data_IF_267733592702
#
_entry.id   IF_267733592702
#
_cell.length_a   1.000
_cell.length_b   1.000
_cell.length_c   1.000
_cell.angle_alpha   90.00
_cell.angle_beta   90.00
_cell.angle_gamma   90.00
#
_symmetry.space_group_name_H-M   'P 1'
#
loop_
_entity.id
_entity.type
_entity.pdbx_description
1 polymer ?
#
# COMPACT_ATOMS: atom_id res chain seq x y z
N UNK A 1 -30.21 -0.49 -11.19
CA UNK A 1 -29.52 0.65 -10.88
C UNK A 1 -28.17 0.45 -11.00
N UNK A 2 -27.29 0.73 -11.37
CA UNK A 2 -25.23 0.71 -11.56
C UNK A 2 -25.10 2.20 -11.56
N UNK A 3 -25.28 2.96 -9.95
CA UNK A 3 -24.80 3.96 -9.46
C UNK A 3 -23.95 4.03 -8.21
N UNK A 4 -22.98 3.14 -8.33
CA UNK A 4 -21.83 3.18 -7.01
C UNK A 4 -20.51 2.90 -7.43
N UNK A 5 -20.78 3.15 -8.27
CA UNK A 5 -18.87 2.98 -8.87
C UNK A 5 -18.01 4.10 -9.62
N UNK A 6 -19.13 5.10 -9.08
CA UNK A 6 -18.93 6.16 -9.83
C UNK A 6 -18.17 7.43 -8.20
N UNK A 7 -18.69 7.51 -7.72
CA UNK A 7 -18.96 7.94 -6.46
C UNK A 7 -17.47 7.74 -5.46
N UNK A 8 -16.97 6.63 -5.34
CA UNK A 8 -15.91 5.99 -4.93
C UNK A 8 -14.47 6.22 -5.34
N UNK A 9 -14.89 6.67 -6.56
CA UNK A 9 -13.92 6.87 -7.64
C UNK A 9 -13.12 8.53 -7.34
N UNK A 10 -13.79 9.40 -6.70
CA UNK A 10 -13.43 10.68 -6.46
C UNK A 10 -13.28 10.98 -4.93
N UNK A 11 -13.43 9.99 -4.12
CA UNK A 11 -12.71 9.74 -2.95
C UNK A 11 -11.88 8.99 -2.63
N UNK A 12 -10.66 9.76 -2.17
CA UNK A 12 -10.07 9.23 -1.67
C UNK A 12 -9.39 7.70 -0.48
N UNK A 13 -8.66 6.94 -0.46
CA UNK A 13 -8.51 5.56 0.39
C UNK A 13 -8.61 5.99 1.80
N UNK A 14 -8.35 7.07 2.04
CA UNK A 14 -8.61 7.49 3.72
C UNK A 14 -9.43 7.85 3.97
N UNK A 15 -10.70 7.84 3.30
CA UNK A 15 -12.41 7.88 3.54
C UNK A 15 -13.32 6.97 4.00
N UNK A 16 -14.16 6.63 4.76
CA UNK A 16 -14.69 5.70 5.30
C UNK A 16 -15.16 4.77 4.18
N UNK A 17 -15.57 5.53 3.20
CA UNK A 17 -16.56 5.05 1.84
C UNK A 17 -15.81 4.44 0.82
N UNK A 18 -14.30 4.56 0.77
CA UNK A 18 -13.79 3.95 -0.18
C UNK A 18 -13.41 2.47 0.08
N UNK A 19 -13.51 1.57 -1.05
CA UNK A 19 -13.22 0.16 -0.28
C UNK A 19 -12.14 -0.37 -0.09
N UNK A 20 -10.67 0.60 -0.33
CA UNK A 20 -10.21 0.34 0.72
C UNK A 20 -9.58 1.23 1.64
N UNK A 21 -10.31 1.89 2.28
CA UNK A 21 -10.24 2.14 3.74
C UNK A 21 -9.82 1.36 4.70
N UNK A 22 -10.01 0.50 4.45
CA UNK A 22 -9.33 -0.94 5.30
C UNK A 22 -8.24 -1.36 5.01
N UNK A 23 -7.74 -0.99 3.77
CA UNK A 23 -6.12 -1.50 3.75
C UNK A 23 -5.44 -0.14 4.11
N UNK A 24 -5.90 0.91 3.57
CA UNK A 24 -5.28 2.00 4.24
C UNK A 24 -5.29 2.46 5.36
N UNK A 25 -6.20 1.91 6.55
CA UNK A 25 -5.95 1.70 7.86
C UNK A 25 -5.05 0.81 8.46
N UNK A 26 -4.77 -0.09 7.36
CA UNK A 26 -4.01 -1.32 8.38
C UNK A 26 -2.44 -0.92 7.46
N UNK A 27 -2.32 -0.75 6.74
CA UNK A 27 -0.96 0.36 6.15
C UNK A 27 -0.28 1.04 7.23
N UNK A 28 -1.50 1.98 7.45
CA UNK A 28 -1.20 3.26 8.29
C UNK A 28 -0.73 2.98 9.70
N UNK A 29 -1.50 1.86 10.27
CA UNK A 29 -1.06 1.06 11.70
C UNK A 29 0.66 0.52 11.13
N UNK A 30 0.79 -0.15 10.28
CA UNK A 30 2.27 -0.16 10.13
C UNK A 30 3.03 0.77 10.10
N UNK A 31 3.21 1.44 9.07
CA UNK A 31 3.76 2.63 8.80
C UNK A 31 4.07 3.73 10.13
N UNK A 32 3.03 3.80 11.04
CA UNK A 32 3.11 4.38 12.23
C UNK A 32 3.66 3.81 13.47
N UNK A 33 4.06 2.32 13.32
CA UNK A 33 4.70 1.62 14.19
C UNK A 33 6.07 1.59 13.83
N UNK A 34 6.41 1.77 12.43
CA UNK A 34 8.26 2.27 11.64
C UNK A 34 8.66 3.66 12.41
N UNK A 35 7.63 4.40 12.58
CA UNK A 35 7.27 6.07 12.44
C UNK A 35 8.42 5.92 14.18
N UNK A 36 7.56 5.24 15.31
CA UNK A 36 7.85 4.84 16.43
C UNK A 36 8.90 4.09 16.83
N UNK A 37 8.99 2.93 15.84
CA UNK A 37 10.58 2.30 16.05
C UNK A 37 11.78 3.16 15.58
N UNK A 38 11.12 4.32 14.74
CA UNK A 38 12.73 4.90 14.17
C UNK A 38 12.76 6.80 15.40
N UNK A 39 11.81 6.58 16.38
CA UNK A 39 11.58 7.58 17.12
C UNK A 39 10.97 8.58 16.71
N UNK A 40 10.19 8.63 15.83
CA UNK A 40 9.58 9.58 14.80
C UNK A 40 8.05 9.62 15.37
N UNK A 41 7.36 10.72 15.19
CA UNK A 41 6.22 10.80 15.29
C UNK A 41 5.33 10.72 13.38
N UNK A 42 4.38 10.24 13.40
CA UNK A 42 3.60 9.98 12.12
C UNK A 42 3.71 11.76 11.21
N UNK A 43 3.92 11.74 10.24
CA UNK A 43 4.47 12.97 9.55
C UNK A 43 3.97 13.08 8.37
N UNK A 44 3.61 13.80 7.28
CA UNK A 44 3.21 13.82 5.76
C UNK A 44 4.48 13.25 5.05
N UNK A 45 5.48 12.73 5.40
CA UNK A 45 6.03 11.53 4.60
C UNK A 45 5.65 10.01 4.98
N UNK A 46 4.86 10.37 6.44
CA UNK A 46 4.45 8.84 6.85
C UNK A 46 2.96 8.64 5.95
N UNK A 47 2.03 9.77 5.51
CA UNK A 47 1.55 9.80 4.92
C UNK A 47 1.12 9.64 3.29
N UNK A 48 2.05 10.13 2.95
CA UNK A 48 3.05 9.59 1.40
C UNK A 48 3.25 8.36 1.19
N UNK A 49 3.91 7.82 2.13
CA UNK A 49 3.96 6.53 2.29
C UNK A 49 3.27 5.32 2.32
N UNK A 50 2.01 5.57 3.34
CA UNK A 50 1.12 5.03 3.34
C UNK A 50 -0.12 5.16 2.20
N UNK A 51 -0.25 6.53 1.31
CA UNK A 51 -0.91 6.49 0.06
C UNK A 51 0.25 5.90 -0.96
N UNK A 52 1.37 5.21 -0.84
CA UNK A 52 1.99 4.97 -2.07
C UNK A 52 1.90 3.36 -1.80
N UNK A 53 1.85 2.84 -0.53
CA UNK A 53 1.64 1.19 -0.80
C UNK A 53 0.28 0.90 -0.70
N UNK A 54 -0.91 1.39 -1.07
CA UNK A 54 -2.13 0.73 -1.20
C UNK A 54 -2.37 0.65 -2.54
N UNK A 55 -1.94 1.30 -3.87
CA UNK A 55 -1.46 0.50 -4.94
C UNK A 55 -0.53 -0.48 -5.02
N UNK A 56 0.68 -0.24 -4.52
CA UNK A 56 1.51 -1.31 -4.67
C UNK A 56 1.05 -2.45 -4.01
N UNK A 57 0.00 -2.66 -3.13
CA UNK A 57 -0.47 -3.91 -1.87
C UNK A 57 -1.19 -4.71 -2.69
N UNK A 58 -2.04 -3.52 -3.93
CA UNK A 58 -3.49 -4.29 -4.90
C UNK A 58 -3.08 -4.83 -6.09
N UNK A 59 -1.94 -3.90 -6.56
CA UNK A 59 -1.22 -4.46 -7.86
C UNK A 59 -0.59 -5.87 -7.96
N UNK A 60 0.19 -6.26 -6.23
CA UNK A 60 0.64 -7.38 -6.41
C UNK A 60 -0.46 -7.99 -5.68
N UNK A 61 -1.78 -8.27 -5.80
CA UNK A 61 -2.81 -9.13 -5.37
C UNK A 61 -3.29 -8.54 -4.13
N UNK A 62 -2.62 -8.04 -3.03
CA UNK A 62 -2.79 -8.17 -1.56
C UNK A 62 -4.29 -7.59 -1.35
N UNK A 63 -5.08 -8.69 -0.58
CA UNK A 63 -6.34 -8.34 -0.08
C UNK A 63 -5.98 -7.33 0.92
N UNK A 64 -5.45 -7.83 2.14
CA UNK A 64 -4.96 -6.80 3.41
C UNK A 64 -3.40 -7.06 3.72
N UNK A 65 -2.92 -6.11 4.55
CA UNK A 65 -1.67 -5.79 4.94
C UNK A 65 -1.64 -5.91 6.18
N UNK A 66 -0.85 -7.36 6.96
CA UNK A 66 -0.73 -7.51 8.17
C UNK A 66 0.35 -7.14 8.66
N UNK A 67 1.51 -6.93 7.82
CA UNK A 67 2.59 -6.36 8.20
C UNK A 67 2.94 -5.09 7.01
N UNK A 68 3.60 -4.30 7.79
CA UNK A 68 4.78 -3.16 6.99
C UNK A 68 6.41 -3.19 7.82
N UNK A 69 7.28 -3.79 6.83
CA UNK A 69 8.34 -3.38 7.46
C UNK A 69 9.68 -3.40 6.26
N UNK A 70 10.25 -2.69 7.10
CA UNK A 70 11.38 -2.32 6.32
C UNK A 70 12.86 -3.47 6.17
N UNK A 71 13.79 -2.98 4.96
CA UNK A 71 14.86 -4.06 4.93
C UNK A 71 15.70 -4.13 5.89
N UNK A 72 16.69 -4.91 6.28
CA UNK A 72 17.46 -5.53 7.03
C UNK A 72 18.56 -5.38 6.22
N UNK A 73 19.94 -4.85 6.36
CA UNK A 73 20.93 -5.20 5.89
C UNK A 73 21.15 -6.84 4.87
N UNK A 74 21.36 -6.50 3.63
CA UNK A 74 21.17 -8.22 3.01
C UNK A 74 22.12 -7.92 1.91
N UNK A 75 23.48 -8.70 1.64
CA UNK A 75 23.89 -8.13 0.38
C UNK A 75 24.23 -7.00 0.05
N UNK A 76 23.84 -6.83 -0.72
CA UNK A 76 23.53 -5.13 -1.57
C UNK A 76 22.73 -4.29 -0.94
N UNK A 77 21.53 -4.61 -0.64
CA UNK A 77 20.65 -3.96 0.23
C UNK A 77 20.28 -3.48 1.58
N UNK A 78 20.87 -2.13 1.66
CA UNK A 78 20.85 -1.07 3.18
C UNK A 78 20.05 -1.75 3.44
N UNK A 79 20.10 -1.20 5.08
CA UNK A 79 18.87 -1.01 5.87
C UNK A 79 18.09 -0.34 5.91
N UNK A 80 17.00 -0.32 5.88
CA UNK A 80 15.54 0.84 5.65
C UNK A 80 15.32 1.17 4.25
N UNK A 81 16.37 0.92 2.97
CA UNK A 81 16.30 1.07 1.68
C UNK A 81 14.67 0.19 0.94
N UNK A 82 14.26 -0.65 1.20
CA UNK A 82 12.67 -1.28 1.32
C UNK A 82 12.31 -1.19 2.41
N UNK A 83 10.76 -0.90 1.76
CA UNK A 83 9.77 -1.22 2.41
C UNK A 83 8.66 -2.35 1.94
N UNK A 84 8.49 -3.30 2.67
CA UNK A 84 7.91 -4.42 2.50
C UNK A 84 6.50 -4.16 3.32
N UNK A 85 5.28 -4.53 2.54
CA UNK A 85 3.96 -5.05 2.42
C UNK A 85 3.76 -6.54 2.42
N UNK A 86 3.04 -7.02 3.76
CA UNK A 86 3.44 -8.36 3.94
C UNK A 86 1.85 -8.92 4.09
N UNK A 87 1.19 -9.93 3.59
CA UNK A 87 -0.05 -10.37 4.33
C UNK A 87 0.30 -11.92 4.79
N UNK A 88 -0.37 -11.81 5.78
CA UNK A 88 -0.15 -13.25 6.64
C UNK A 88 1.37 -13.20 7.56
N UNK A 89 1.39 -14.19 8.46
CA UNK A 89 2.76 -13.85 9.73
C UNK A 89 4.18 -14.59 8.67
N UNK A 90 4.86 -13.44 9.35
CA UNK A 90 5.91 -13.02 8.33
C UNK A 90 6.79 -14.41 8.60
N UNK A 91 6.87 -15.49 9.36
CA UNK A 91 7.48 -16.87 9.51
C UNK A 91 6.52 -17.75 8.77
N UNK A 92 5.39 -17.56 7.77
CA UNK A 92 4.57 -18.29 6.96
C UNK A 92 5.06 -18.41 5.75
N UNK A 93 5.64 -19.14 4.97
CA UNK A 93 6.44 -19.94 3.72
C UNK A 93 5.38 -19.25 2.93
N UNK A 94 4.04 -19.49 2.70
CA UNK A 94 2.76 -18.89 1.89
C UNK A 94 2.15 -17.47 1.85
N UNK A 95 3.11 -16.58 2.98
CA UNK A 95 3.07 -15.12 3.31
C UNK A 95 2.75 -14.17 1.20
N UNK A 96 2.02 -13.47 1.28
CA UNK A 96 2.39 -12.49 -0.07
C UNK A 96 2.99 -11.51 0.54
N UNK A 97 3.81 -10.65 -0.49
CA UNK A 97 4.37 -10.07 -0.51
C UNK A 97 4.63 -8.74 -1.44
N UNK A 98 4.82 -7.69 -1.47
CA UNK A 98 5.25 -6.36 -2.19
C UNK A 98 6.24 -5.82 -1.70
N UNK A 99 7.06 -4.86 -2.39
CA UNK A 99 7.82 -4.30 -1.53
C UNK A 99 8.03 -3.13 -2.80
N UNK A 100 8.58 -1.77 -2.65
CA UNK A 100 9.42 -0.71 -3.54
C UNK A 100 10.58 -0.12 -2.57
N UNK A 101 11.23 0.87 -3.15
CA UNK A 101 11.93 1.84 -2.04
C UNK A 101 11.69 2.30 -0.79
N UNK A 102 12.22 2.68 -0.03
CA UNK A 102 11.36 3.42 0.64
C UNK A 102 11.39 5.25 0.18
N UNK A 103 12.62 5.37 -1.24
CA UNK A 103 12.71 6.63 -1.55
C UNK A 103 11.35 6.79 -2.97
N UNK A 104 10.98 6.09 -3.18
CA UNK A 104 10.07 6.02 -3.87
C UNK A 104 8.53 5.91 -3.06
N UNK A 105 8.40 5.36 -1.62
CA UNK A 105 7.59 5.16 -0.98
C UNK A 105 7.74 6.67 -0.20
N UNK A 106 8.56 7.61 -0.10
CA UNK A 106 8.06 8.74 0.60
C UNK A 106 8.26 10.37 -0.80
N UNK A 107 8.80 9.57 -1.89
CA UNK A 107 8.97 10.94 -2.58
C UNK A 107 7.38 11.71 -3.80
N UNK A 108 6.79 9.93 -3.95
CA UNK A 108 5.42 9.91 -4.74
C UNK A 108 4.50 10.83 -4.03
N UNK A 109 4.18 12.12 -5.03
CA UNK A 109 3.04 12.73 -4.85
C UNK A 109 1.64 11.94 -4.10
N UNK A 110 0.74 12.65 -3.60
CA UNK A 110 -0.62 11.71 -3.15
C UNK A 110 -1.51 11.68 -4.56
N UNK A 111 -1.34 12.42 -5.32
CA UNK A 111 -2.08 12.74 -6.50
C UNK A 111 -1.63 11.38 -7.49
N UNK A 112 -0.28 11.51 -7.47
CA UNK A 112 0.31 10.37 -8.66
C UNK A 112 0.06 9.05 -8.05
N UNK A 113 -0.09 8.87 -6.65
CA UNK A 113 -0.39 7.21 -5.83
C UNK A 113 -1.80 7.51 -5.80
N UNK A 114 -2.78 8.25 -5.96
CA UNK A 114 -4.10 8.14 -6.52
C UNK A 114 -4.54 7.69 -7.77
N UNK A 115 -3.57 8.36 -8.95
CA UNK A 115 -3.86 7.89 -10.21
C UNK A 115 -3.40 6.68 -10.56
N UNK A 116 -2.37 6.24 -9.82
CA UNK A 116 -1.82 4.59 -9.88
C UNK A 116 -2.46 3.50 -9.21
N UNK A 117 -3.81 4.04 -8.09
CA UNK A 117 -4.61 3.35 -7.97
C UNK A 117 -5.54 3.30 -8.83
N UNK A 118 -6.13 4.03 -9.33
CA UNK A 118 -7.23 3.83 -10.14
C UNK A 118 -6.54 3.27 -11.45
N UNK A 119 -5.11 4.00 -11.98
CA UNK A 119 -4.66 2.35 -13.08
C UNK A 119 -4.91 1.10 -12.62
N UNK A 120 -4.33 0.66 -11.59
CA UNK A 120 -4.13 -0.41 -10.89
C UNK A 120 -5.64 -1.39 -11.07
N UNK A 121 -6.99 -0.45 -10.50
CA UNK A 121 -8.12 -0.83 -10.98
C UNK A 121 -8.73 -1.34 -11.71
N UNK A 122 -8.69 -0.36 -12.60
CA UNK A 122 -8.47 -0.28 -14.20
C UNK A 122 -8.43 -1.76 -14.89
N UNK A 123 -6.72 -1.94 -14.20
CA UNK A 123 -5.75 -3.24 -15.06
C UNK A 123 -6.28 -4.78 -14.52
N UNK A 124 -6.80 -4.49 -12.99
CA UNK A 124 -7.63 -5.64 -12.47
C UNK A 124 -9.17 -5.89 -13.46
N UNK A 125 -10.03 -4.72 -13.45
CA UNK A 125 -11.18 -5.10 -14.15
C UNK A 125 -11.12 -5.60 -15.52
N UNK A 126 -9.84 -5.49 -16.23
CA UNK A 126 -9.40 -6.07 -17.59
C UNK A 126 -9.62 -7.41 -17.47
N UNK A 127 -8.53 -7.97 -16.41
CA UNK A 127 -7.94 -9.82 -16.59
C UNK A 127 -9.41 -10.06 -15.86
N UNK A 128 -10.31 -9.57 -15.28
CA UNK A 128 -11.59 -10.68 -14.91
C UNK A 128 -12.44 -10.96 -16.16
N UNK A 129 -12.32 -9.58 -17.28
CA UNK A 129 -13.47 -9.81 -18.32
C UNK A 129 -12.73 -10.64 -18.61
N UNK A 130 -10.93 -10.87 -19.46
CA UNK A 130 -10.19 -11.86 -20.44
C UNK A 130 -10.54 -13.09 -19.84
N UNK A 131 -10.12 -13.31 -18.01
CA UNK A 131 -10.52 -14.97 -17.72
C UNK A 131 -11.50 -15.43 -17.64
N UNK A 132 -13.02 -15.20 -17.97
CA UNK A 132 -14.33 -15.13 -18.09
C UNK A 132 -15.12 -16.09 -19.39
#
# INVERSE_FOLDING_TARGET
MPQVATEAAVIGPEHAEHPDHRLYLQIRRGVHALDAECGREPDAISERMVLRLIPLARGAGLKRVDHVVLSRHLGEVESGELVFVVQGELDDPAHLRAHCTTQEAVDMPREASLARLDAVYRELAAQRAEGG
#
